data_IF_462461326269
#
_entry.id   IF_462461326269
#
_cell.length_a   1.000
_cell.length_b   1.000
_cell.length_c   1.000
_cell.angle_alpha   90.00
_cell.angle_beta   90.00
_cell.angle_gamma   90.00
#
_symmetry.space_group_name_H-M   'P 1'
#
loop_
_entity.id
_entity.type
_entity.pdbx_description
1 polymer ?
#
# COMPACT_ATOMS: atom_id res chain seq x y z
N UNK A 1 11.18 -3.50 -27.10
CA UNK A 1 10.29 -4.90 -27.16
C UNK A 1 8.95 -5.15 -27.01
N UNK A 2 8.25 -6.25 -27.99
CA UNK A 2 7.25 -6.24 -28.58
C UNK A 2 6.54 -7.73 -27.81
N UNK A 3 5.35 -7.50 -27.31
CA UNK A 3 4.81 -8.09 -26.55
C UNK A 3 3.15 -8.72 -26.81
N UNK A 4 2.75 -9.73 -26.99
CA UNK A 4 0.90 -10.22 -27.30
C UNK A 4 0.52 -9.53 -25.91
N UNK A 5 -0.99 -9.46 -25.76
CA UNK A 5 -1.25 -9.16 -23.66
C UNK A 5 -1.34 -10.23 -23.59
N UNK A 6 -0.97 -11.92 -24.21
CA UNK A 6 -1.17 -12.91 -23.15
C UNK A 6 0.34 -12.89 -22.87
N UNK A 7 1.42 -12.85 -23.54
CA UNK A 7 2.69 -12.33 -22.44
C UNK A 7 2.60 -11.62 -22.01
N UNK A 8 2.42 -10.28 -21.95
CA UNK A 8 2.07 -9.13 -20.90
C UNK A 8 1.16 -9.49 -19.59
N UNK A 9 -0.03 -10.59 -20.10
CA UNK A 9 -0.35 -11.22 -18.61
C UNK A 9 -0.14 -11.98 -17.76
N UNK A 10 0.76 -13.05 -18.52
CA UNK A 10 2.03 -14.18 -17.93
C UNK A 10 3.21 -13.53 -17.40
N UNK A 11 3.51 -12.45 -17.71
CA UNK A 11 4.54 -11.69 -17.19
C UNK A 11 3.78 -10.87 -15.97
N UNK A 12 2.86 -10.72 -16.07
CA UNK A 12 2.02 -9.82 -14.76
C UNK A 12 2.06 -10.20 -13.47
N UNK A 13 1.39 -11.86 -14.16
CA UNK A 13 0.59 -12.45 -12.85
C UNK A 13 2.09 -13.31 -11.91
N UNK A 14 3.09 -13.70 -13.00
CA UNK A 14 4.44 -13.85 -12.85
C UNK A 14 5.30 -13.22 -11.99
N UNK A 15 5.08 -11.98 -12.45
CA UNK A 15 5.89 -10.91 -11.80
C UNK A 15 5.12 -10.57 -10.11
N UNK A 16 4.26 -10.72 -9.92
CA UNK A 16 2.89 -10.93 -8.89
C UNK A 16 3.04 -11.94 -8.07
N UNK A 17 3.92 -13.54 -8.34
CA UNK A 17 3.88 -14.30 -7.83
C UNK A 17 2.52 -15.61 -7.45
N UNK A 18 1.95 -14.97 -8.52
CA UNK A 18 0.31 -15.82 -8.20
C UNK A 18 0.11 -16.76 -9.07
N UNK A 19 -0.21 -18.25 -9.34
CA UNK A 19 -0.23 -19.26 -9.29
C UNK A 19 1.43 -19.60 -10.26
N UNK A 20 2.07 -19.48 -9.31
CA UNK A 20 3.75 -20.20 -9.28
C UNK A 20 3.89 -21.58 -8.83
N UNK A 21 4.88 -21.76 -9.53
CA UNK A 21 5.47 -23.50 -8.95
C UNK A 21 6.45 -23.13 -7.98
N UNK A 22 6.75 -21.99 -7.59
CA UNK A 22 7.74 -21.49 -6.61
C UNK A 22 7.29 -21.55 -5.40
N UNK A 23 7.90 -21.56 -4.10
CA UNK A 23 7.36 -21.46 -2.73
C UNK A 23 8.03 -20.07 -2.30
N UNK A 24 7.13 -19.02 -2.39
CA UNK A 24 7.69 -17.71 -1.67
C UNK A 24 7.48 -17.80 -0.21
N UNK A 25 8.27 -17.10 0.42
CA UNK A 25 8.15 -16.39 1.92
C UNK A 25 7.59 -15.38 1.77
N UNK A 26 6.86 -14.12 2.92
CA UNK A 26 6.60 -13.10 2.59
C UNK A 26 7.71 -12.48 2.64
N UNK A 27 8.72 -12.44 3.01
CA UNK A 27 9.84 -11.32 2.56
C UNK A 27 10.15 -11.29 1.09
N UNK A 28 10.29 -12.41 0.29
CA UNK A 28 10.16 -12.83 -1.03
C UNK A 28 8.87 -11.81 -1.82
N UNK A 29 7.98 -11.94 -1.21
CA UNK A 29 6.64 -10.99 -1.62
C UNK A 29 6.68 -9.51 -1.62
N UNK A 30 7.16 -8.91 -0.33
CA UNK A 30 7.76 -7.84 0.02
C UNK A 30 8.62 -7.08 -0.72
N UNK A 31 9.73 -7.84 -0.82
CA UNK A 31 10.87 -7.23 -1.71
C UNK A 31 10.21 -7.22 -2.99
N UNK A 32 9.71 -8.31 -3.93
CA UNK A 32 9.42 -8.11 -5.03
C UNK A 32 7.54 -6.83 -5.35
N UNK A 33 7.02 -6.41 -4.69
CA UNK A 33 5.78 -5.94 -4.57
C UNK A 33 5.55 -4.58 -3.86
N UNK A 34 6.96 -4.48 -2.92
CA UNK A 34 7.24 -3.76 -1.65
C UNK A 34 6.40 -3.30 -1.09
N UNK A 35 5.06 -3.33 -0.95
CA UNK A 35 3.85 -2.55 -0.42
C UNK A 35 2.57 -3.08 0.00
N UNK A 36 1.90 -3.73 0.91
CA UNK A 36 0.59 -4.50 0.37
C UNK A 36 -0.31 -2.95 1.22
N UNK A 37 -1.16 -3.13 0.69
CA UNK A 37 -2.56 -2.02 1.22
C UNK A 37 -3.16 -2.65 2.45
N UNK A 38 -3.09 -1.70 3.24
CA UNK A 38 -4.37 -2.33 4.35
C UNK A 38 -5.29 -1.68 4.35
N UNK A 39 -6.39 -2.72 4.56
CA UNK A 39 -7.82 -2.54 4.77
C UNK A 39 -8.60 -3.51 5.94
N UNK A 40 -8.94 -2.97 6.84
CA UNK A 40 -10.02 -3.45 8.15
C UNK A 40 -10.50 -4.27 8.42
N UNK A 41 -11.12 -3.95 6.59
CA UNK A 41 -12.36 -5.15 6.54
C UNK A 41 -12.40 -6.53 6.56
N UNK A 42 -12.53 -7.52 7.46
CA UNK A 42 -12.65 -8.74 7.43
C UNK A 42 -13.75 -9.28 7.53
N UNK A 43 -13.88 -9.48 6.23
CA UNK A 43 -15.00 -10.80 5.58
C UNK A 43 -15.11 -12.32 5.55
N UNK A 44 -13.87 -12.47 4.75
CA UNK A 44 -13.18 -13.65 4.64
C UNK A 44 -11.16 -13.92 4.91
N UNK A 45 -11.27 -12.55 5.27
CA UNK A 45 -9.70 -12.39 5.66
C UNK A 45 -9.31 -10.86 5.22
N UNK A 46 -8.25 -10.14 6.20
CA UNK A 46 -7.98 -8.73 5.80
C UNK A 46 -7.28 -8.73 4.56
N UNK A 47 -7.36 -8.01 3.49
CA UNK A 47 -6.46 -7.40 2.35
C UNK A 47 -4.83 -8.13 2.58
N UNK A 48 -4.19 -7.77 3.59
CA UNK A 48 -3.20 -7.77 3.41
C UNK A 48 -3.01 -9.72 3.57
N UNK A 49 -3.46 -10.49 4.19
CA UNK A 49 -3.51 -11.77 4.66
C UNK A 49 -4.27 -11.93 3.03
N UNK A 50 -5.28 -11.82 1.89
CA UNK A 50 -5.20 -12.29 1.27
C UNK A 50 -4.60 -12.58 0.18
N UNK A 51 -3.77 -11.54 0.29
CA UNK A 51 -3.14 -10.89 -0.91
C UNK A 51 -1.41 -12.13 -0.85
N UNK A 52 -1.11 -12.02 0.64
CA UNK A 52 -0.12 -13.36 1.25
C UNK A 52 -0.66 -14.86 1.11
N UNK A 53 -1.86 -15.20 1.02
CA UNK A 53 -2.51 -16.05 1.17
C UNK A 53 -2.48 -16.72 -0.41
N UNK A 54 -2.59 -15.81 -1.36
CA UNK A 54 -2.32 -16.00 -2.86
C UNK A 54 -1.33 -16.20 -3.23
N UNK A 55 -0.56 -15.91 -2.55
CA UNK A 55 1.24 -15.92 -3.08
C UNK A 55 2.23 -16.97 -2.08
N UNK A 56 1.93 -16.82 -0.31
CA UNK A 56 2.77 -17.53 0.20
C UNK A 56 2.70 -18.93 0.49
N UNK A 57 2.95 -19.91 0.18
CA UNK A 57 2.86 -21.79 0.72
C UNK A 57 2.66 -21.94 1.41
N UNK A 58 1.53 -21.97 2.39
CA UNK A 58 0.92 -22.92 3.51
C UNK A 58 0.94 -21.57 4.31
N UNK A 59 0.35 -20.37 3.97
CA UNK A 59 0.43 -19.51 4.81
C UNK A 59 -0.93 -18.74 5.94
N UNK A 60 -0.08 -19.29 6.92
CA UNK A 60 -1.12 -18.52 8.00
C UNK A 60 -1.25 -17.28 8.16
N UNK A 61 -2.68 -16.63 8.96
CA UNK A 61 -2.58 -15.10 9.09
C UNK A 61 -1.48 -14.87 10.36
N UNK A 62 -1.32 -15.97 11.22
CA UNK A 62 -0.39 -15.64 12.33
C UNK A 62 1.25 -15.14 11.73
N UNK A 63 1.66 -15.33 10.65
CA UNK A 63 2.74 -15.76 9.70
C UNK A 63 2.92 -13.84 9.83
N UNK A 64 1.99 -13.26 9.05
CA UNK A 64 2.07 -12.01 8.86
C UNK A 64 1.71 -10.91 10.13
N UNK A 65 1.03 -11.15 11.27
CA UNK A 65 1.33 -10.60 12.56
C UNK A 65 2.60 -11.17 13.43
N UNK A 66 3.43 -11.92 13.12
CA UNK A 66 4.80 -12.21 13.57
C UNK A 66 5.75 -10.89 13.26
N UNK A 67 5.65 -11.47 11.84
CA UNK A 67 6.22 -10.45 10.69
C UNK A 67 5.98 -8.94 11.14
N UNK A 68 5.13 -8.47 11.73
CA UNK A 68 4.39 -7.06 12.02
C UNK A 68 5.12 -6.52 13.88
N UNK A 69 4.76 -8.09 14.50
CA UNK A 69 4.35 -7.79 15.77
C UNK A 69 5.83 -8.04 16.78
N UNK A 70 5.83 -9.52 16.54
CA UNK A 70 7.38 -9.93 16.86
C UNK A 70 8.48 -10.03 16.51
N UNK A 71 8.61 -10.44 14.89
CA UNK A 71 9.95 -9.93 13.96
C UNK A 71 10.46 -8.80 13.83
N UNK A 72 9.40 -7.87 13.78
CA UNK A 72 9.21 -6.54 13.64
C UNK A 72 10.06 -5.70 12.52
N UNK A 73 10.13 -6.91 11.23
CA UNK A 73 10.83 -6.52 9.70
C UNK A 73 9.63 -5.94 9.05
N UNK A 74 8.35 -5.82 9.04
CA UNK A 74 6.90 -5.33 8.49
C UNK A 74 7.05 -3.97 9.77
N UNK A 75 5.81 -2.79 8.75
CA UNK A 75 5.66 -1.78 9.60
C UNK A 75 4.34 -1.45 9.18
N UNK A 76 3.27 -1.12 9.83
CA UNK A 76 2.34 -0.28 9.22
C UNK A 76 2.96 1.15 8.92
N UNK A 77 2.32 2.01 7.35
CA UNK A 77 2.63 3.32 7.34
C UNK A 77 1.98 3.68 5.82
N UNK A 78 1.77 4.73 5.88
CA UNK A 78 1.21 5.58 4.51
C UNK A 78 2.37 5.53 3.50
N UNK A 79 1.70 4.61 2.21
CA UNK A 79 2.18 4.61 0.86
C UNK A 79 1.12 5.11 -0.40
N UNK A 80 0.77 4.13 -0.92
CA UNK A 80 -0.68 4.70 -2.14
C UNK A 80 -1.97 5.06 -0.92
N UNK A 81 -2.06 4.61 0.02
CA UNK A 81 -3.25 4.99 1.13
C UNK A 81 -2.19 3.95 2.44
N UNK A 82 -2.90 3.28 3.63
CA UNK A 82 -2.73 2.73 4.34
C UNK A 82 -2.18 1.28 3.84
N UNK A 83 -0.41 1.27 4.55
CA UNK A 83 0.30 0.17 3.46
C UNK A 83 0.51 -0.48 4.89
N UNK A 84 1.74 -1.86 4.48
CA UNK A 84 2.38 -2.50 5.23
C UNK A 84 3.36 -2.68 4.27
N UNK A 85 4.80 -2.27 5.02
CA UNK A 85 5.57 -2.70 4.27
C UNK A 85 7.14 -2.59 4.98
N UNK A 86 8.07 -3.12 3.95
CA UNK A 86 9.51 -2.91 4.99
C UNK A 86 10.23 -2.08 5.89
N UNK A 87 10.49 -2.16 7.05
CA UNK A 87 10.96 -1.43 8.01
C UNK A 87 12.06 -0.72 7.52
N UNK A 88 12.99 -1.47 6.56
CA UNK A 88 14.26 -0.70 6.10
C UNK A 88 13.73 0.32 5.19
N UNK A 89 12.71 0.21 5.05
CA UNK A 89 12.20 1.34 3.80
C UNK A 89 11.63 2.75 4.18
N UNK A 90 11.22 2.64 6.02
CA UNK A 90 10.68 3.41 6.26
C UNK A 90 11.30 4.81 6.53
N UNK A 91 12.42 5.52 6.64
CA UNK A 91 12.79 6.26 5.95
C UNK A 91 12.75 7.19 4.38
N UNK A 92 12.80 6.46 3.44
CA UNK A 92 12.18 6.53 2.49
C UNK A 92 10.81 7.61 2.60
N UNK A 93 10.00 7.08 2.96
CA UNK A 93 9.24 7.89 3.61
C UNK A 93 8.70 8.92 4.03
N UNK A 94 9.32 9.79 4.38
CA UNK A 94 9.46 10.77 4.84
C UNK A 94 8.57 11.92 4.55
N UNK A 95 9.14 12.01 3.41
CA UNK A 95 8.40 13.07 2.98
C UNK A 95 6.37 12.87 2.66
N UNK A 96 6.19 11.60 2.53
CA UNK A 96 5.05 11.13 2.65
C UNK A 96 4.14 11.20 3.92
N UNK A 97 4.74 10.87 4.85
CA UNK A 97 4.78 10.75 6.65
C UNK A 97 4.17 13.03 6.46
N UNK A 98 5.60 13.26 6.33
CA UNK A 98 5.23 14.88 6.70
C UNK A 98 3.82 15.85 5.96
N UNK A 99 3.73 14.95 4.71
CA UNK A 99 2.22 15.22 4.12
C UNK A 99 0.95 14.93 4.60
N UNK A 100 0.94 13.55 5.41
CA UNK A 100 0.07 13.36 5.82
C UNK A 100 -0.31 13.60 6.97
N UNK A 101 1.20 14.07 7.93
CA UNK A 101 0.80 15.20 9.24
C UNK A 101 0.05 16.42 8.81
N UNK A 102 0.65 16.84 7.89
CA UNK A 102 0.19 18.41 7.66
C UNK A 102 -1.14 18.34 7.09
N UNK A 103 -2.06 17.45 6.34
CA UNK A 103 -3.15 16.74 6.08
C UNK A 103 -4.13 16.76 7.34
N UNK A 104 -3.38 16.33 8.32
CA UNK A 104 -3.99 15.93 9.92
C UNK A 104 -4.17 16.66 10.74
N UNK A 105 -2.88 18.03 10.40
CA UNK A 105 -2.89 19.69 11.01
C UNK A 105 -4.24 20.21 10.47
N UNK A 106 -4.16 20.06 9.17
CA UNK A 106 -5.54 21.27 8.38
C UNK A 106 -6.63 20.72 9.23
N UNK A 107 -7.04 19.37 9.71
CA UNK A 107 -8.15 18.94 10.24
C UNK A 107 -8.46 19.73 11.30
N UNK A 108 -7.23 19.90 12.31
CA UNK A 108 -7.29 20.60 13.24
C UNK A 108 -7.75 22.24 13.42
N UNK A 109 -8.54 22.50 12.25
CA UNK A 109 -8.47 23.94 12.59
C UNK A 109 -9.49 24.52 13.52
N UNK A 110 -10.30 23.45 13.70
CA UNK A 110 -11.09 23.85 14.90
C UNK A 110 -10.72 23.86 16.44
N UNK A 111 -9.54 24.07 16.35
CA UNK A 111 -8.44 23.90 17.71
C UNK A 111 -7.80 25.26 17.08
N UNK A 112 -7.22 26.00 18.27
CA UNK A 112 -6.42 27.08 18.37
C UNK A 112 -5.12 26.20 17.81
N UNK A 113 -3.94 26.87 17.08
CA UNK A 113 -2.94 26.29 16.97
C UNK A 113 -1.86 25.64 18.11
N UNK A 114 -2.28 26.45 19.12
CA UNK A 114 -1.47 26.28 20.40
C UNK A 114 -2.72 25.59 21.11
N UNK A 115 -3.63 24.77 21.24
CA UNK A 115 -4.48 23.74 22.53
C UNK A 115 -4.35 22.82 21.31
N UNK A 116 -4.24 22.67 19.53
CA UNK A 116 -3.78 21.31 19.36
C UNK A 116 -2.49 20.51 19.39
N UNK A 117 -1.29 21.78 19.60
CA UNK A 117 -0.25 21.59 20.05
C UNK A 117 0.06 20.81 21.34
N UNK A 118 -0.95 21.29 22.77
CA UNK A 118 -0.72 21.16 24.21
C UNK A 118 -1.52 19.03 24.18
N UNK A 119 -2.61 19.30 23.31
CA UNK A 119 -2.96 18.26 23.02
C UNK A 119 -2.27 16.77 22.36
N UNK A 120 -1.56 17.28 21.64
CA UNK A 120 -0.28 16.11 20.98
C UNK A 120 0.21 15.92 21.92
N UNK A 121 1.31 17.23 22.55
CA UNK A 121 2.41 16.55 23.76
C UNK A 121 1.65 15.77 25.01
N UNK A 122 0.33 16.08 25.41
CA UNK A 122 -0.12 15.28 26.17
C UNK A 122 -0.32 14.18 25.87
N UNK A 123 -0.61 13.72 24.52
CA UNK A 123 -1.04 12.02 24.05
C UNK A 123 0.24 11.55 23.58
N UNK A 124 1.32 12.05 23.61
CA UNK A 124 2.58 11.58 23.49
C UNK A 124 2.91 11.23 24.70
N UNK A 125 3.10 11.93 25.67
CA UNK A 125 3.50 11.76 27.48
C UNK A 125 2.82 10.86 27.55
N UNK A 126 1.39 10.65 27.41
CA UNK A 126 0.62 9.49 27.63
C UNK A 126 1.02 8.18 26.72
N UNK A 127 1.52 7.76 25.77
CA UNK A 127 1.87 6.97 25.25
C UNK A 127 3.46 6.64 25.80
N UNK A 128 4.08 7.54 25.75
CA UNK A 128 5.37 7.22 26.27
C UNK A 128 5.54 6.77 28.01
N UNK A 129 4.76 7.25 28.67
CA UNK A 129 4.29 6.82 30.62
C UNK A 129 3.94 5.44 29.84
N UNK A 130 2.99 5.09 29.59
CA UNK A 130 1.82 3.81 29.57
C UNK A 130 1.67 2.82 28.20
N UNK A 131 2.47 3.46 27.25
CA UNK A 131 2.88 2.68 25.74
C UNK A 131 3.22 0.76 26.36
N UNK A 132 2.36 0.19 25.40
CA UNK A 132 1.94 -0.05 24.42
C UNK A 132 0.13 0.23 24.73
N UNK A 133 -0.35 1.12 24.63
CA UNK A 133 -1.28 1.69 24.79
C UNK A 133 -2.89 1.96 23.43
N UNK A 134 -3.63 1.51 23.97
CA UNK A 134 -5.24 1.59 22.73
C UNK A 134 -5.46 3.01 22.88
N UNK A 135 -6.08 3.38 21.48
CA UNK A 135 -6.17 4.90 21.11
C UNK A 135 -7.61 5.24 22.43
N UNK A 136 -8.55 4.18 22.18
CA UNK A 136 -9.61 4.09 23.14
C UNK A 136 -9.68 4.16 24.75
N UNK A 137 -8.23 4.07 25.35
CA UNK A 137 -8.08 4.26 26.39
C UNK A 137 -7.40 5.84 26.70
N UNK A 138 -7.11 6.52 25.54
CA UNK A 138 -6.89 7.84 25.39
C UNK A 138 -7.79 9.02 25.87
N UNK A 139 -8.21 9.24 26.90
CA UNK A 139 -9.64 10.08 26.49
C UNK A 139 -9.16 11.57 27.03
N UNK A 140 -8.81 12.09 25.84
CA UNK A 140 -8.10 13.64 25.66
C UNK A 140 -9.28 14.53 25.40
N UNK A 141 -9.38 15.84 25.17
CA UNK A 141 -10.03 16.64 24.71
C UNK A 141 -12.06 16.17 24.69
N UNK A 142 -12.41 17.50 24.42
CA UNK A 142 -13.61 17.44 24.08
C UNK A 142 -14.36 16.82 22.98
N UNK A 143 -15.50 15.89 22.76
CA UNK A 143 -15.69 15.82 21.14
C UNK A 143 -15.98 17.14 20.46
N UNK A 144 -15.55 17.86 19.07
CA UNK A 144 -15.70 18.58 18.35
C UNK A 144 -16.26 17.91 17.39
N UNK A 145 -17.52 19.00 16.74
CA UNK A 145 -17.87 18.65 15.34
C UNK A 145 -17.44 18.91 14.05
N UNK A 146 -17.16 18.19 13.06
CA UNK A 146 -16.07 18.65 12.00
C UNK A 146 -17.13 18.27 10.69
N UNK A 147 -16.77 18.74 9.54
CA UNK A 147 -17.79 18.42 8.12
C UNK A 147 -18.01 16.53 8.18
N UNK A 148 -16.89 15.86 8.32
CA UNK A 148 -16.76 14.30 7.94
C UNK A 148 -17.22 13.70 9.67
N UNK A 149 -18.02 14.69 10.57
CA UNK A 149 -18.56 14.11 12.00
C UNK A 149 -17.56 14.26 13.41
N UNK A 150 -18.26 13.80 14.60
CA UNK A 150 -16.88 14.36 14.95
C UNK A 150 -16.19 13.06 15.65
N UNK A 151 -14.82 13.80 15.81
CA UNK A 151 -14.05 12.94 15.96
C UNK A 151 -13.44 13.77 17.49
N UNK A 152 -12.20 12.68 18.02
CA UNK A 152 -12.11 13.46 19.84
C UNK A 152 -10.35 13.84 18.71
N UNK A 153 -10.25 14.88 19.55
CA UNK A 153 -9.33 15.65 19.88
C UNK A 153 -7.34 14.31 20.33
N UNK A 154 -7.76 13.53 20.89
CA UNK A 154 -7.22 12.49 21.09
C UNK A 154 -6.69 11.68 19.73
N UNK A 155 -7.83 11.59 18.96
CA UNK A 155 -7.79 10.37 17.77
C UNK A 155 -7.53 11.00 16.46
N UNK A 156 -7.28 12.79 16.37
CA UNK A 156 -6.32 13.67 15.36
C UNK A 156 -4.84 13.41 16.04
N UNK A 157 -5.02 13.90 17.41
CA UNK A 157 -3.39 13.77 18.03
C UNK A 157 -2.67 12.77 17.23
N UNK A 158 -3.13 10.93 18.18
CA UNK A 158 -2.58 9.78 17.46
C UNK A 158 -2.45 10.09 15.73
N UNK A 159 -3.38 10.20 14.97
CA UNK A 159 -3.04 10.01 13.59
C UNK A 159 -1.98 11.14 13.13
N UNK A 160 -1.73 11.84 13.92
CA UNK A 160 -0.79 12.85 13.83
C UNK A 160 0.63 12.64 14.06
N UNK A 161 0.80 12.11 15.31
CA UNK A 161 2.11 11.19 15.96
C UNK A 161 2.27 9.89 15.14
N UNK A 162 1.33 9.05 15.13
CA UNK A 162 1.89 7.99 13.47
C UNK A 162 2.07 8.36 12.57
N UNK A 163 1.62 10.16 11.98
CA UNK A 163 2.23 9.97 10.77
C UNK A 163 3.69 10.71 10.49
N UNK A 164 3.83 11.40 11.70
CA UNK A 164 4.97 11.96 12.06
C UNK A 164 6.49 10.69 11.96
N UNK A 165 5.31 10.01 12.57
CA UNK A 165 6.53 8.55 12.95
C UNK A 165 7.09 8.81 14.06
N UNK A 166 6.26 9.48 15.00
CA UNK A 166 6.92 9.45 16.75
C UNK A 166 6.32 8.46 17.01
N UNK A 167 5.39 7.95 16.70
CA UNK A 167 4.57 6.63 17.75
C UNK A 167 4.52 5.74 16.08
N UNK A 168 4.45 4.29 16.74
CA UNK A 168 4.09 3.17 16.13
C UNK A 168 2.88 2.28 16.43
N UNK A 169 2.57 1.27 15.32
CA UNK A 169 2.01 0.04 15.99
C UNK A 169 2.19 -1.16 16.69
N UNK A 170 2.26 -1.04 17.85
CA UNK A 170 3.08 -1.98 18.62
C UNK A 170 2.32 -3.74 18.66
N UNK A 171 1.02 -3.61 18.36
CA UNK A 171 0.36 -4.84 18.28
C UNK A 171 -1.05 -4.29 17.79
N UNK A 172 -2.14 -5.28 17.30
CA UNK A 172 -3.42 -5.20 17.20
C UNK A 172 -3.84 -6.17 17.70
N UNK A 173 -5.57 -6.06 18.16
CA UNK A 173 -6.36 -6.70 19.04
C UNK A 173 -7.82 -6.54 17.74
N UNK A 174 -7.83 -7.31 17.17
CA UNK A 174 -8.62 -7.55 15.80
C UNK A 174 -8.01 -6.33 14.88
N UNK A 175 -8.78 -5.03 14.46
CA UNK A 175 -8.71 -4.17 14.09
C UNK A 175 -8.86 -2.74 15.23
N UNK A 176 -8.37 -3.01 16.71
CA UNK A 176 -7.90 -2.10 17.13
C UNK A 176 -6.24 -2.05 17.46
N UNK A 177 -5.92 -1.36 17.44
CA UNK A 177 -4.28 -0.54 17.29
C UNK A 177 -3.87 -0.14 18.84
N UNK A 178 -2.90 -0.80 19.20
CA UNK A 178 -1.76 -0.55 20.18
C UNK A 178 -1.16 0.27 20.09
N UNK A 179 -0.34 1.56 20.70
CA UNK A 179 0.65 2.85 19.63
C UNK A 179 1.77 2.48 21.00
N UNK A 180 2.67 2.73 20.38
CA UNK A 180 4.04 3.24 21.60
C UNK A 180 4.97 3.72 21.25
N UNK A 181 5.95 4.49 21.24
CA UNK A 181 7.10 5.00 20.56
C UNK A 181 7.59 4.40 19.83
N UNK A 182 7.93 4.83 18.30
CA UNK A 182 8.37 4.23 17.02
C UNK A 182 9.93 3.59 17.63
N UNK A 183 10.81 4.14 18.52
CA UNK A 183 12.31 3.62 19.07
C UNK A 183 11.67 2.22 19.95
N UNK A 184 10.98 2.18 20.88
CA UNK A 184 10.45 1.10 21.16
C UNK A 184 9.76 0.08 20.12
N UNK A 185 8.98 0.27 19.16
CA UNK A 185 8.56 -0.55 18.24
C UNK A 185 9.41 -1.46 17.63
N UNK A 186 10.41 -0.30 16.98
CA UNK A 186 11.93 -0.72 16.19
C UNK A 186 12.80 0.25 16.31
N UNK A 187 13.41 -0.21 17.69
CA UNK A 187 14.79 0.05 18.02
C UNK A 187 15.65 0.78 17.20
N UNK A 188 16.50 0.11 15.64
CA UNK A 188 16.98 0.36 15.14
C UNK A 188 16.82 0.85 13.88
N UNK A 189 15.26 1.62 13.99
CA UNK A 189 14.39 2.15 12.87
C UNK A 189 15.31 3.37 12.50
N UNK A 190 15.73 3.52 11.06
CA UNK A 190 16.29 4.72 10.19
C UNK A 190 15.27 5.76 10.16
N UNK A 191 14.94 6.66 10.51
CA UNK A 191 13.91 7.85 10.28
C UNK A 191 14.98 9.21 9.96
N UNK A 192 16.25 9.21 8.91
CA UNK A 192 17.01 9.98 8.68
C UNK A 192 16.44 10.11 6.79
N UNK A 193 15.99 10.74 6.60
CA UNK A 193 15.96 11.37 4.93
C UNK A 193 16.66 11.03 4.11
N UNK A 194 16.86 9.95 3.53
CA UNK A 194 18.28 9.78 2.51
C UNK A 194 18.14 10.74 1.39
N UNK A 195 16.72 11.63 0.64
CA UNK A 195 16.55 12.36 -0.31
C UNK A 195 17.46 13.90 0.28
N UNK A 196 18.30 14.48 -0.80
CA UNK A 196 18.86 16.23 -0.60
C UNK A 196 17.68 16.88 -1.46
N UNK A 197 17.18 16.43 -2.75
CA UNK A 197 15.91 16.78 -3.21
C UNK A 197 14.57 16.05 -3.35
N UNK A 198 13.31 16.84 -3.93
CA UNK A 198 12.27 16.63 -4.34
C UNK A 198 12.30 15.62 -5.00
N UNK A 199 13.26 15.80 -6.19
CA UNK A 199 13.10 15.32 -7.33
C UNK A 199 13.99 14.02 -7.33
N UNK A 200 14.30 13.62 -6.45
CA UNK A 200 15.11 12.36 -6.29
C UNK A 200 14.02 11.08 -5.38
N UNK A 201 13.42 12.24 -4.70
CA UNK A 201 12.37 11.58 -3.87
C UNK A 201 10.95 10.94 -4.88
N UNK A 202 10.84 11.58 -5.86
CA UNK A 202 9.61 11.32 -6.42
C UNK A 202 10.18 10.77 -6.94
N UNK A 203 11.35 10.44 -7.78
CA UNK A 203 12.04 9.53 -9.29
C UNK A 203 12.03 8.10 -7.96
N UNK A 204 12.27 8.01 -7.08
CA UNK A 204 12.88 7.06 -6.07
C UNK A 204 10.99 6.52 -6.07
N UNK A 205 10.24 7.07 -5.09
CA UNK A 205 8.98 6.56 -5.57
C UNK A 205 8.14 6.49 -6.32
N UNK A 206 8.62 6.41 -7.28
CA UNK A 206 8.08 6.33 -8.63
C UNK A 206 8.15 4.99 -9.02
N UNK A 207 9.72 5.06 -9.37
CA UNK A 207 10.09 3.70 -9.13
C UNK A 207 9.84 2.45 -8.49
N UNK A 208 10.09 2.44 -7.21
CA UNK A 208 9.03 1.87 -6.08
C UNK A 208 7.64 1.62 -6.60
N UNK A 209 6.74 3.03 -7.01
CA UNK A 209 5.45 2.49 -7.32
C UNK A 209 5.31 1.55 -8.89
N UNK A 210 6.43 1.79 -9.84
CA UNK A 210 6.48 0.62 -10.89
C UNK A 210 6.74 -0.96 -9.93
N UNK A 211 7.64 -1.09 -9.22
CA UNK A 211 8.09 -2.11 -8.57
C UNK A 211 6.47 -3.11 -8.27
N UNK A 212 5.92 -2.25 -7.44
CA UNK A 212 4.88 -2.27 -6.72
C UNK A 212 4.03 -2.97 -7.63
N UNK A 213 3.41 -2.32 -8.90
CA UNK A 213 2.99 -2.66 -9.79
C UNK A 213 3.20 -3.75 -10.84
N UNK A 214 4.51 -3.89 -11.58
CA UNK A 214 5.11 -4.78 -12.32
C UNK A 214 5.04 -4.67 -13.20
N UNK A 215 3.90 -4.08 -13.91
CA UNK A 215 3.88 -3.46 -15.29
C UNK A 215 2.56 -2.40 -15.52
N UNK A 216 3.11 -1.14 -15.93
CA UNK A 216 2.38 -0.56 -15.54
C UNK A 216 2.59 0.89 -17.16
N UNK A 217 1.51 1.39 -17.23
CA UNK A 217 1.26 2.77 -18.31
C UNK A 217 1.44 4.19 -18.17
N UNK A 218 2.18 5.28 -18.40
CA UNK A 218 1.95 6.51 -18.00
C UNK A 218 0.62 6.75 -18.42
N UNK A 219 0.07 6.38 -17.73
CA UNK A 219 -1.49 6.95 -17.49
C UNK A 219 -1.96 7.46 -17.04
N UNK A 220 -3.09 8.38 -16.05
CA UNK A 220 -3.80 8.82 -14.88
C UNK A 220 -4.42 8.20 -14.35
N UNK A 221 -4.35 7.55 -13.08
CA UNK A 221 -4.71 6.53 -12.57
C UNK A 221 -4.73 6.39 -11.16
N UNK A 222 -5.59 5.88 -10.19
CA UNK A 222 -5.46 5.56 -8.30
C UNK A 222 -4.30 4.77 -8.24
N UNK A 223 -3.38 4.36 -9.52
CA UNK A 223 -2.66 3.28 -8.84
C UNK A 223 -1.65 4.63 -8.50
N UNK A 224 -1.61 5.70 -9.17
CA UNK A 224 0.04 6.37 -8.68
C UNK A 224 -0.55 7.64 -7.77
N UNK A 225 -1.79 7.45 -6.98
CA UNK A 225 -1.92 8.18 -5.82
C UNK A 225 -0.71 7.94 -5.22
N UNK A 226 -0.62 9.68 -4.55
CA UNK A 226 0.35 9.88 -4.09
C UNK A 226 0.99 11.24 -4.41
N UNK A 227 2.36 11.31 -3.52
CA UNK A 227 3.15 12.60 -3.50
C UNK A 227 3.25 13.30 -5.10
N UNK A 228 2.64 14.35 -6.17
CA UNK A 228 2.66 14.75 -7.28
C UNK A 228 2.83 13.99 -8.16
N UNK A 229 2.71 12.74 -8.16
CA UNK A 229 2.91 12.48 -9.24
C UNK A 229 1.78 11.05 -10.08
N UNK A 230 0.65 11.48 -9.66
CA UNK A 230 -0.65 11.00 -10.04
C UNK A 230 -1.30 11.89 -11.25
N UNK A 231 -0.65 12.97 -11.71
CA UNK A 231 -0.78 13.05 -12.97
C UNK A 231 0.08 12.41 -14.02
N UNK A 232 0.11 12.41 -15.33
CA UNK A 232 0.84 12.10 -16.66
C UNK A 232 1.79 13.11 -16.61
N UNK A 233 1.61 14.15 -17.32
CA UNK A 233 2.31 15.09 -16.85
C UNK A 233 3.68 15.48 -15.83
N UNK A 234 3.42 15.31 -14.53
CA UNK A 234 4.01 15.41 -13.71
C UNK A 234 4.84 13.83 -13.87
N UNK A 235 4.65 12.98 -14.16
CA UNK A 235 5.33 11.77 -14.21
C UNK A 235 6.48 11.60 -15.53
N UNK A 236 5.73 12.45 -16.44
CA UNK A 236 6.70 11.87 -17.85
C UNK A 236 8.12 11.89 -17.78
N UNK A 237 8.61 13.48 -17.09
CA UNK A 237 9.78 13.38 -17.04
C UNK A 237 10.90 12.17 -16.43
N UNK A 238 10.24 11.52 -15.49
CA UNK A 238 10.33 10.42 -14.59
C UNK A 238 10.91 9.61 -15.36
N UNK A 239 9.42 9.01 -16.06
CA UNK A 239 9.41 7.76 -16.78
C UNK A 239 10.76 7.83 -17.49
N UNK A 240 11.03 8.96 -18.52
CA UNK A 240 12.22 9.42 -19.74
C UNK A 240 13.40 8.68 -18.37
N UNK A 241 13.92 9.59 -17.23
CA UNK A 241 15.30 9.46 -16.65
C UNK A 241 15.28 7.68 -16.22
N UNK A 242 14.30 7.35 -15.73
CA UNK A 242 14.21 5.89 -15.47
C UNK A 242 14.15 5.02 -16.23
N UNK A 243 14.25 5.17 -17.67
CA UNK A 243 14.47 4.49 -19.17
C UNK A 243 15.58 4.52 -19.08
N UNK A 244 15.94 6.13 -19.20
CA UNK A 244 17.42 6.45 -19.73
C UNK A 244 18.98 5.74 -18.49
N UNK A 245 18.15 5.23 -17.40
CA UNK A 245 19.11 4.73 -16.42
C UNK A 245 19.13 3.20 -16.46
N UNK A 246 18.15 2.92 -16.74
CA UNK A 246 18.34 1.39 -17.15
C UNK A 246 17.09 0.63 -16.69
N UNK A 247 16.43 1.32 -15.88
CA UNK A 247 16.26 1.12 -14.37
C UNK A 247 14.28 0.59 -14.49
N UNK A 248 13.77 1.09 -15.31
CA UNK A 248 12.86 0.17 -16.29
C UNK A 248 12.85 0.11 -18.12
N UNK A 249 12.07 -0.53 -18.37
CA UNK A 249 12.02 -1.15 -19.62
C UNK A 249 10.92 -0.68 -20.44
N UNK A 250 10.71 -0.38 -21.53
CA UNK A 250 9.73 0.15 -22.39
C UNK A 250 9.31 -1.09 -23.09
N UNK A 251 7.98 -1.70 -23.08
CA UNK A 251 7.19 -2.59 -24.02
C UNK A 251 6.11 -2.27 -24.62
N UNK A 252 5.85 -2.76 -26.14
CA UNK A 252 5.06 -2.33 -26.68
C UNK A 252 4.00 -3.78 -26.81
N UNK A 253 3.09 -3.53 -26.47
CA UNK A 253 1.88 -4.48 -26.39
C UNK A 253 0.64 -4.65 -27.75
N UNK A 254 0.80 -5.73 -28.65
CA UNK A 254 0.04 -5.95 -29.58
C UNK A 254 -1.20 -5.43 -29.39
N UNK A 255 -2.16 -4.54 -30.23
CA UNK A 255 -3.34 -3.93 -29.70
C UNK A 255 -3.60 -2.72 -28.44
N UNK A 256 -2.44 -2.88 -28.12
CA UNK A 256 -2.57 -1.34 -27.34
C UNK A 256 -1.77 -0.08 -27.59
N UNK A 257 -2.56 0.89 -27.47
CA UNK A 257 -1.83 2.51 -28.01
C UNK A 257 -0.99 3.15 -26.99
N UNK A 258 -0.81 2.58 -25.97
CA UNK A 258 0.05 3.15 -25.23
C UNK A 258 1.31 2.33 -24.90
N UNK A 259 2.39 2.59 -24.66
CA UNK A 259 3.43 1.61 -24.73
C UNK A 259 3.49 1.71 -22.92
N UNK A 260 4.38 0.48 -22.17
CA UNK A 260 4.36 -0.23 -20.89
C UNK A 260 5.88 -0.23 -20.80
N UNK A 261 5.86 -0.22 -19.03
CA UNK A 261 7.18 0.06 -18.41
C UNK A 261 7.06 -1.14 -17.30
N UNK A 262 7.85 -1.85 -17.75
CA UNK A 262 8.06 -2.92 -16.50
C UNK A 262 9.78 -2.52 -16.13
N UNK A 263 10.47 -3.02 -14.21
CA UNK A 263 11.18 -3.15 -13.78
C UNK A 263 12.41 -3.55 -14.95
N UNK A 264 13.41 -3.57 -15.10
CA UNK A 264 14.40 -3.63 -16.23
C UNK A 264 14.83 -5.23 -15.28
N UNK A 265 14.99 -5.15 -14.14
CA UNK A 265 15.37 -6.44 -13.69
C UNK A 265 14.42 -7.60 -13.77
N UNK A 266 13.51 -7.48 -13.99
CA UNK A 266 12.15 -8.32 -14.06
C UNK A 266 11.75 -9.08 -15.53
N UNK A 267 13.31 -8.70 -15.77
CA UNK A 267 13.46 -9.00 -17.62
C UNK A 267 14.15 -10.64 -17.14
N UNK A 268 14.57 -10.90 -16.06
CA UNK A 268 15.31 -11.99 -16.03
C UNK A 268 14.85 -12.94 -15.24
N UNK A 269 13.45 -12.36 -14.87
CA UNK A 269 12.48 -13.55 -13.77
C UNK A 269 11.91 -14.95 -15.07
N UNK A 270 12.72 -15.99 -14.80
CA UNK A 270 11.77 -17.10 -15.23
C UNK A 270 9.83 -16.98 -15.16
N UNK A 271 9.44 -17.62 -16.69
CA UNK A 271 7.90 -17.49 -16.34
C UNK A 271 7.92 -19.37 -15.88
N UNK A 272 6.69 -19.13 -14.45
CA UNK A 272 6.62 -20.24 -14.03
C UNK A 272 5.64 -19.83 -13.80
N UNK A 273 4.01 -20.41 -14.44
CA UNK A 273 2.80 -20.25 -14.12
C UNK A 273 2.29 -21.60 -14.17
N UNK A 274 1.37 -21.98 -13.02
CA UNK A 274 0.73 -23.47 -13.08
C UNK A 274 -0.56 -22.99 -13.45
N UNK A 275 -1.97 -23.60 -13.74
CA UNK A 275 -2.97 -23.66 -14.01
C UNK A 275 -4.10 -23.70 -12.98
N UNK A 276 -3.37 -22.86 -11.42
CA UNK A 276 -4.14 -23.32 -10.42
C UNK A 276 -5.00 -21.91 -10.40
N UNK A 277 -6.28 -22.19 -9.57
CA UNK A 277 -7.15 -21.10 -9.08
C UNK A 277 -6.93 -20.32 -8.43
N UNK A 278 -6.23 -19.39 -8.01
CA UNK A 278 -6.09 -18.58 -6.74
C UNK A 278 -7.52 -17.59 -6.74
N UNK A 279 -8.05 -16.93 -5.44
CA UNK A 279 -8.41 -15.63 -5.30
C UNK A 279 -7.73 -14.67 -4.52
N UNK A 280 -8.18 -13.87 -5.72
CA UNK A 280 -7.17 -12.31 -5.52
C UNK A 280 -8.11 -11.59 -4.16
N UNK A 281 -7.06 -10.85 -3.57
CA UNK A 281 -7.49 -9.89 -2.53
C UNK A 281 -8.15 -8.46 -3.43
N UNK A 282 -9.50 -7.49 -2.58
CA UNK A 282 -9.87 -6.72 -3.35
C UNK A 282 -9.28 -5.47 -3.82
N UNK A 283 -7.91 -5.76 -2.89
CA UNK A 283 -6.94 -4.27 -3.05
C UNK A 283 -5.77 -5.08 -3.22
N UNK A 284 -5.88 -6.25 -4.16
CA UNK A 284 -4.19 -6.55 -4.47
C UNK A 284 -3.52 -5.64 -5.27
N UNK A 285 -1.86 -5.92 -5.29
CA UNK A 285 -1.57 -4.90 -6.05
C UNK A 285 -1.60 -5.12 -7.74
N UNK A 286 -1.58 -6.21 -8.25
CA UNK A 286 -2.19 -6.65 -9.42
C UNK A 286 -3.53 -5.65 -10.09
N UNK A 287 -4.46 -5.66 -9.21
CA UNK A 287 -5.62 -4.74 -9.36
C UNK A 287 -5.60 -2.99 -8.81
N UNK A 288 -4.43 -2.41 -8.79
CA UNK A 288 -4.51 -1.05 -8.27
C UNK A 288 -4.46 -0.09 -9.41
N UNK A 289 -4.08 -1.02 -10.57
CA UNK A 289 -4.61 -0.01 -11.69
C UNK A 289 -6.03 -0.56 -13.04
N UNK A 290 -7.01 -0.47 -12.17
CA UNK A 290 -8.31 -1.31 -12.80
C UNK A 290 -8.22 -1.17 -14.56
N UNK A 291 -7.57 0.23 -15.31
CA UNK A 291 -8.15 0.56 -16.41
C UNK A 291 -7.03 -0.18 -17.22
N UNK A 292 -5.74 -0.67 -16.75
CA UNK A 292 -4.73 -1.28 -17.29
C UNK A 292 -5.49 -3.16 -16.57
N UNK A 293 -5.75 -3.60 -16.23
CA UNK A 293 -6.27 -4.29 -15.94
C UNK A 293 -7.69 -5.44 -16.87
N UNK A 294 -8.59 -3.68 -17.14
CA UNK A 294 -9.98 -4.08 -18.66
C UNK A 294 -8.60 -4.61 -19.34
N UNK A 295 -8.20 -3.37 -19.76
CA UNK A 295 -7.41 -3.63 -21.22
C UNK A 295 -6.64 -4.79 -21.50
N UNK A 296 -6.21 -4.88 -20.61
CA UNK A 296 -4.97 -7.22 -20.19
C UNK A 296 -6.10 -7.84 -20.25
N UNK A 297 -6.87 -8.07 -19.60
CA UNK A 297 -7.63 -9.46 -19.08
C UNK A 297 -9.03 -9.17 -19.57
N UNK A 298 -9.60 -8.36 -19.98
CA UNK A 298 -11.10 -7.53 -20.20
C UNK A 298 -11.96 -8.31 -19.22
N UNK A 299 -11.21 -7.56 -18.05
CA UNK A 299 -12.39 -7.83 -16.70
C UNK A 299 -12.54 -6.46 -16.04
N UNK A 300 -13.34 -6.12 -16.13
CA UNK A 300 -13.93 -5.02 -15.41
C UNK A 300 -14.21 -5.49 -14.00
N UNK A 301 -13.36 -4.73 -12.92
CA UNK A 301 -13.67 -4.99 -11.36
C UNK A 301 -13.64 -3.83 -10.23
N UNK A 302 -14.60 -3.80 -9.64
CA UNK A 302 -14.97 -3.01 -8.65
C UNK A 302 -15.32 -3.68 -7.37
N UNK A 303 -14.65 -2.77 -6.23
CA UNK A 303 -15.02 -3.86 -5.08
C UNK A 303 -16.13 -2.64 -4.10
N UNK A 304 -17.42 -3.62 -4.41
CA UNK A 304 -18.69 -2.78 -4.25
C UNK A 304 -19.00 -2.64 -2.59
N UNK A 305 -18.48 -2.90 -1.71
CA UNK A 305 -18.54 -2.67 0.01
C UNK A 305 -19.13 -0.84 0.11
N UNK A 306 -18.43 -0.27 -0.71
CA UNK A 306 -18.72 1.15 -0.58
C UNK A 306 -19.93 1.81 -1.27
N UNK A 307 -19.96 0.87 -1.94
CA UNK A 307 -21.37 0.73 -3.04
C UNK A 307 -22.97 0.60 -2.29
N UNK A 308 -23.63 1.66 -2.53
CA UNK A 308 -24.83 1.08 -1.61
C UNK A 308 -25.57 0.02 -2.43
N UNK A 309 -26.25 -0.42 -1.51
CA UNK A 309 -27.06 -1.56 -2.16
C UNK A 309 -27.68 -2.25 -3.36
N UNK A 310 -28.21 -0.83 -3.50
CA UNK A 310 -29.21 -0.72 -5.03
C UNK A 310 -28.26 -0.68 -5.63
N UNK A 311 -27.33 -0.23 -5.64
CA UNK A 311 -25.98 0.39 -7.23
C UNK A 311 -25.36 -0.79 -6.98
N UNK A 312 -25.13 -1.55 -6.02
CA UNK A 312 -24.62 -2.69 -6.36
C UNK A 312 -24.56 -3.59 -7.70
N UNK A 313 -23.73 -4.24 -8.48
CA UNK A 313 -24.08 -4.88 -9.83
C UNK A 313 -23.14 -6.54 -9.52
N UNK A 314 -22.78 -7.08 -8.13
CA UNK A 314 -22.29 -7.79 -7.65
C UNK A 314 -22.37 -8.40 -6.82
N UNK A 315 -22.17 -7.63 -5.77
CA UNK A 315 -22.66 -7.98 -4.34
C UNK A 315 -21.78 -6.89 -3.21
N UNK A 316 -21.67 -7.34 -2.30
CA UNK A 316 -21.05 -6.40 -1.21
C UNK A 316 -19.67 -6.90 -1.34
N UNK A 317 -19.30 -8.51 -1.34
CA UNK A 317 -17.96 -8.87 -1.10
C UNK A 317 -17.93 -10.16 -2.03
N UNK A 318 -16.61 -9.25 -3.33
CA UNK A 318 -16.59 -10.06 -4.48
C UNK A 318 -15.65 -10.16 -4.76
N UNK A 319 -14.50 -11.02 -4.71
CA UNK A 319 -13.33 -10.86 -5.58
C UNK A 319 -13.19 -11.70 -6.85
N UNK A 320 -12.21 -11.26 -7.44
CA UNK A 320 -11.83 -12.13 -8.95
C UNK A 320 -11.27 -13.68 -8.51
N UNK A 321 -11.58 -14.17 -9.75
CA UNK A 321 -10.86 -15.85 -9.70
C UNK A 321 -9.53 -15.64 -11.05
N UNK A 322 -8.77 -15.54 -10.99
CA UNK A 322 -7.36 -16.09 -11.78
C UNK A 322 -6.95 -17.92 -11.86
N UNK A 323 -6.93 -17.81 -12.99
CA UNK A 323 -6.27 -19.38 -13.47
C UNK A 323 -5.25 -19.21 -13.83
N UNK A 324 -3.93 -19.61 -13.64
CA UNK A 324 -2.95 -19.50 -14.65
C UNK A 324 -2.78 -17.70 -14.88
N UNK A 325 -2.95 -17.52 -16.42
CA UNK A 325 -2.88 -15.85 -16.00
C UNK A 325 -3.88 -15.55 -16.69
N UNK A 326 -5.44 -16.03 -16.69
CA UNK A 326 -6.18 -15.55 -16.94
C UNK A 326 -7.59 -15.38 -15.87
N UNK A 327 -7.70 -13.82 -15.83
CA UNK A 327 -8.98 -14.03 -15.14
C UNK A 327 -10.33 -14.55 -15.34
N UNK A 328 -10.44 -15.48 -14.56
CA UNK A 328 -11.73 -15.82 -15.13
C UNK A 328 -13.40 -15.75 -14.87
N UNK A 329 -13.19 -14.92 -13.43
CA UNK A 329 -14.64 -14.81 -13.01
C UNK A 329 -14.39 -14.26 -11.57
N UNK A 330 -15.32 -14.07 -10.75
CA UNK A 330 -15.42 -13.61 -9.46
C UNK A 330 -16.23 -14.89 -8.86
N UNK A 331 -16.11 -14.32 -7.38
CA UNK A 331 -16.78 -15.37 -6.51
C UNK A 331 -17.20 -14.43 -5.03
#
# INVERSE_FOLDING_TARGET
MKWTKKQAREFLVNYHMINSNNHYSIRDVFNRIKSIQYDPLNVVGTNPELVLQARVHNFKKDMLYDALYKERYLVDGWDKQMCIYEVKDFHYFNKIRENMANIESSFSMNFSGLEFKHIIDEVYSIIEENGPISSSKIKLGERKKHKWGSNKASSVAISYLFHKGLIGVDSRNNTQKNFDLIQRVHPNINSINPFTTEEDFIEYYLLRRIKSLGLVWNKSSVAFSGLHINKKSNRSKYFKSLTEKGLITEVSVVGMKEELYIPTEALNYPIDLNDRITILAPLDNILWDRALVKELFNFTYTWEVYVPKTKRKYGYYVLPLIRGSEIIGRI
#
